data_IF_659267431508
#
_entry.id   IF_659267431508
#
_cell.length_a   1.000
_cell.length_b   1.000
_cell.length_c   1.000
_cell.angle_alpha   90.00
_cell.angle_beta   90.00
_cell.angle_gamma   90.00
#
_symmetry.space_group_name_H-M   'P 1'
#
loop_
_entity.id
_entity.type
_entity.pdbx_description
1 polymer ?
#
# COMPACT_ATOMS: atom_id res chain seq x y z
N UNK A 1 -46.92 -61.07 14.73
CA UNK A 1 -46.95 -59.61 14.00
C UNK A 1 -45.44 -58.83 14.85
N UNK A 2 -44.27 -58.71 13.81
CA UNK A 2 -43.37 -58.05 14.59
C UNK A 2 -43.18 -57.06 13.28
N UNK A 3 -43.33 -55.95 14.20
CA UNK A 3 -43.53 -54.31 13.94
C UNK A 3 -42.05 -54.02 13.63
N UNK A 4 -41.36 -53.55 12.69
CA UNK A 4 -39.73 -53.49 11.93
C UNK A 4 -39.84 -52.06 12.04
N UNK A 5 -39.24 -51.20 13.40
CA UNK A 5 -39.22 -50.04 12.97
C UNK A 5 -37.98 -49.56 12.43
N UNK A 6 -38.20 -49.18 10.98
CA UNK A 6 -37.17 -48.37 10.45
C UNK A 6 -36.74 -47.25 10.94
N UNK A 7 -35.32 -46.87 11.78
CA UNK A 7 -34.91 -46.15 12.16
C UNK A 7 -34.44 -45.15 11.13
N UNK A 8 -34.90 -44.32 10.48
CA UNK A 8 -34.08 -43.07 9.36
C UNK A 8 -33.28 -42.61 10.18
N UNK A 9 -31.98 -42.91 9.86
CA UNK A 9 -30.48 -42.36 10.50
C UNK A 9 -30.58 -40.82 9.10
N UNK A 10 -31.28 -40.00 9.26
CA UNK A 10 -30.72 -38.57 8.86
C UNK A 10 -29.49 -38.43 9.32
N UNK A 11 -28.48 -38.26 8.33
CA UNK A 11 -27.37 -37.74 8.11
C UNK A 11 -27.97 -36.60 7.34
N UNK A 12 -27.68 -35.51 8.48
CA UNK A 12 -27.19 -34.02 8.30
C UNK A 12 -26.18 -34.17 7.69
N UNK A 13 -25.76 -33.86 6.53
CA UNK A 13 -24.69 -33.04 6.00
C UNK A 13 -24.81 -31.55 6.36
N UNK A 14 -23.56 -31.32 7.47
CA UNK A 14 -22.99 -30.29 7.66
C UNK A 14 -22.33 -29.71 6.74
N UNK A 15 -22.61 -29.15 5.53
CA UNK A 15 -22.03 -28.17 4.43
C UNK A 15 -21.16 -26.96 5.56
N UNK A 16 -20.14 -27.25 5.84
CA UNK A 16 -19.64 -26.19 6.65
C UNK A 16 -18.75 -24.73 4.85
N UNK A 17 -19.86 -24.58 4.71
CA UNK A 17 -19.58 -23.71 3.63
C UNK A 17 -18.47 -22.47 4.01
N UNK A 18 -17.25 -22.99 4.11
CA UNK A 18 -15.70 -22.18 3.80
C UNK A 18 -16.89 -21.15 4.05
N UNK A 19 -16.58 -19.77 4.78
CA UNK A 19 -16.67 -18.31 4.16
C UNK A 19 -15.17 -18.27 3.84
N UNK A 20 -15.17 -17.87 2.48
CA UNK A 20 -14.35 -17.27 1.89
C UNK A 20 -14.16 -15.68 2.24
N UNK A 21 -13.31 -15.69 3.47
CA UNK A 21 -13.28 -14.12 4.17
C UNK A 21 -13.20 -13.43 2.93
N UNK A 22 -13.60 -12.64 2.17
CA UNK A 22 -13.12 -11.57 1.67
C UNK A 22 -12.49 -10.69 2.38
N UNK A 23 -11.13 -11.11 2.19
CA UNK A 23 -10.29 -10.34 3.14
C UNK A 23 -10.78 -8.86 3.06
N UNK A 24 -10.78 -8.08 4.16
CA UNK A 24 -11.75 -6.52 3.99
C UNK A 24 -10.33 -5.93 3.60
N UNK A 25 -10.92 -5.16 2.49
CA UNK A 25 -10.11 -3.86 1.58
C UNK A 25 -8.85 -3.36 2.22
N UNK A 26 -8.96 -3.53 3.72
CA UNK A 26 -7.65 -3.21 4.52
C UNK A 26 -6.55 -3.63 4.73
N UNK A 27 -7.00 -5.32 4.55
CA UNK A 27 -5.61 -6.45 4.80
C UNK A 27 -4.60 -6.08 3.66
N UNK A 28 -4.84 -5.37 2.69
CA UNK A 28 -3.79 -4.87 1.62
C UNK A 28 -3.63 -3.71 1.35
N UNK A 29 -2.41 -3.53 1.08
CA UNK A 29 -1.97 -1.86 0.62
C UNK A 29 -2.14 -1.53 -0.60
N UNK A 30 -2.83 -2.00 -1.28
CA UNK A 30 -3.68 -1.74 -2.24
C UNK A 30 -4.75 -0.82 -2.15
N UNK A 31 -4.56 0.48 -3.16
CA UNK A 31 -6.01 1.44 -2.50
C UNK A 31 -4.88 2.59 -2.61
N UNK A 32 -5.80 3.84 -2.48
CA UNK A 32 -5.43 5.08 -2.53
C UNK A 32 -5.03 5.51 -1.03
N UNK A 33 -3.84 6.13 -1.00
CA UNK A 33 -3.34 6.60 0.28
C UNK A 33 -2.70 8.39 -0.13
N UNK A 34 -3.36 8.60 0.98
CA UNK A 34 -2.68 10.21 1.60
C UNK A 34 -1.41 10.36 2.01
N UNK A 35 -0.73 11.22 1.73
CA UNK A 35 0.95 11.56 2.05
C UNK A 35 0.30 12.70 2.74
N UNK A 36 1.17 12.64 4.10
CA UNK A 36 1.22 14.26 5.39
C UNK A 36 2.52 14.79 4.95
N UNK A 37 2.77 15.69 4.77
CA UNK A 37 3.68 16.50 4.99
C UNK A 37 4.19 16.40 6.20
N UNK A 38 5.80 16.17 6.51
CA UNK A 38 6.19 16.02 8.07
C UNK A 38 6.10 17.20 8.65
N UNK A 39 6.28 18.23 7.97
CA UNK A 39 6.58 20.15 8.73
C UNK A 39 5.71 20.43 8.93
N UNK A 40 4.81 20.39 8.31
CA UNK A 40 2.83 21.17 7.89
C UNK A 40 2.18 20.34 8.72
N UNK A 41 1.75 19.34 8.65
CA UNK A 41 0.68 17.86 8.96
C UNK A 41 -0.18 17.96 7.63
N UNK A 42 -0.01 18.70 6.58
CA UNK A 42 -1.20 19.22 5.93
C UNK A 42 -1.00 17.77 4.67
N UNK A 43 -1.85 17.03 4.12
CA UNK A 43 -2.17 16.17 2.93
C UNK A 43 -0.96 17.06 1.69
N UNK A 44 -0.20 16.47 1.09
CA UNK A 44 0.79 16.06 0.32
C UNK A 44 0.77 15.39 -1.34
N UNK A 45 0.14 14.10 -1.31
CA UNK A 45 0.09 14.47 -2.39
C UNK A 45 -0.67 12.91 -1.84
N UNK A 46 -1.28 11.99 -2.74
CA UNK A 46 -2.35 10.76 -3.43
C UNK A 46 -1.61 9.81 -4.26
N UNK A 47 -1.24 8.46 -3.41
CA UNK A 47 -0.70 7.74 -4.08
C UNK A 47 -1.37 6.40 -4.31
N UNK A 48 -1.53 5.71 -5.26
CA UNK A 48 -2.33 4.95 -5.16
C UNK A 48 -1.21 3.58 -5.83
N UNK A 49 -1.94 2.43 -4.83
CA UNK A 49 -0.93 1.32 -4.88
C UNK A 49 -1.26 0.28 -5.47
N UNK A 50 -0.91 -0.50 -6.35
CA UNK A 50 -1.45 -1.41 -7.34
C UNK A 50 -0.30 -2.86 -6.89
N UNK A 51 -1.11 -3.68 -6.99
CA UNK A 51 -0.49 -5.06 -7.29
C UNK A 51 -0.20 -6.21 -8.44
N UNK A 52 0.66 -6.15 -8.25
CA UNK A 52 1.33 -7.04 -9.92
C UNK A 52 1.84 -8.58 -9.78
N UNK A 53 1.26 -9.75 -9.84
CA UNK A 53 2.55 -10.65 -9.42
C UNK A 53 3.00 -10.75 -8.03
N UNK A 54 1.56 -10.53 -7.22
CA UNK A 54 2.43 -10.12 -5.19
C UNK A 54 3.71 -9.01 -5.49
N UNK A 55 3.94 -8.17 -6.47
CA UNK A 55 4.30 -6.64 -6.29
C UNK A 55 3.99 -5.55 -6.10
N UNK A 56 3.81 -4.61 -5.11
CA UNK A 56 3.21 -3.60 -4.80
C UNK A 56 3.84 -2.55 -5.36
N UNK A 57 3.50 -1.78 -6.54
CA UNK A 57 3.69 -0.44 -6.70
C UNK A 57 2.81 0.80 -6.60
N UNK A 58 3.35 1.75 -6.23
CA UNK A 58 2.93 2.81 -5.87
C UNK A 58 2.97 4.24 -6.52
N UNK A 59 2.01 5.17 -7.31
CA UNK A 59 2.06 6.12 -8.15
C UNK A 59 1.76 7.03 -7.76
N UNK A 60 2.23 8.45 -8.27
CA UNK A 60 1.66 9.82 -7.58
C UNK A 60 0.49 9.74 -8.12
N UNK A 61 -1.06 10.21 -7.65
CA UNK A 61 -2.18 10.40 -8.67
C UNK A 61 -2.52 11.87 -8.75
N UNK A 62 -2.01 12.70 -7.40
CA UNK A 62 -2.29 14.26 -7.30
C UNK A 62 -1.38 14.21 -6.14
N UNK A 63 -1.22 15.71 -6.19
CA UNK A 63 -0.48 16.75 -5.14
C UNK A 63 -1.22 18.07 -4.92
N UNK A 64 -1.40 18.29 -3.80
CA UNK A 64 -1.92 18.96 -2.91
C UNK A 64 -1.30 20.33 -2.95
N UNK A 65 -1.08 21.19 -3.58
CA UNK A 65 -0.32 22.28 -3.94
C UNK A 65 -1.44 23.72 -3.78
N UNK A 66 -0.31 24.42 -3.52
CA UNK A 66 -1.36 26.28 -3.14
C UNK A 66 -1.05 26.41 -4.44
N UNK A 67 -2.51 27.44 -4.74
CA UNK A 67 -2.88 27.64 -5.77
C UNK A 67 -1.87 28.90 -7.06
N UNK A 68 -0.84 29.22 -6.19
CA UNK A 68 0.34 30.26 -6.83
C UNK A 68 1.38 29.20 -6.79
N UNK A 69 1.35 28.40 -6.91
CA UNK A 69 2.58 27.17 -6.87
C UNK A 69 2.49 26.57 -8.45
N UNK A 70 3.25 26.04 -8.80
CA UNK A 70 3.56 25.15 -10.07
C UNK A 70 2.44 23.53 -9.81
N UNK A 71 1.12 23.61 -10.66
CA UNK A 71 0.47 22.58 -10.50
C UNK A 71 1.18 21.35 -11.38
N UNK A 72 1.53 21.12 -12.11
CA UNK A 72 2.59 20.06 -12.65
C UNK A 72 3.97 20.54 -12.53
N UNK A 73 4.64 19.90 -11.47
CA UNK A 73 6.00 20.59 -11.25
C UNK A 73 6.55 18.24 -11.85
N UNK A 74 7.54 18.68 -12.32
CA UNK A 74 8.63 17.63 -13.14
C UNK A 74 9.49 17.47 -11.81
N UNK A 75 9.96 15.94 -11.93
CA UNK A 75 11.19 15.39 -11.10
C UNK A 75 12.70 15.84 -11.61
N UNK A 76 12.99 17.21 -11.79
CA UNK A 76 14.28 18.16 -12.13
C UNK A 76 15.01 17.38 -11.28
N UNK A 77 15.34 16.96 -10.55
CA UNK A 77 16.07 15.91 -9.49
C UNK A 77 16.55 14.38 -9.59
N UNK A 78 15.18 13.99 -10.28
CA UNK A 78 15.14 12.58 -10.21
C UNK A 78 16.50 12.13 -11.33
N UNK A 79 16.90 10.44 -11.26
CA UNK A 79 17.79 9.86 -11.96
C UNK A 79 17.19 8.91 -13.12
N UNK A 80 18.44 8.85 -14.27
CA UNK A 80 17.53 7.87 -15.44
C UNK A 80 15.92 8.11 -15.73
N UNK A 81 15.43 7.06 -15.93
CA UNK A 81 14.29 7.69 -16.75
C UNK A 81 12.68 8.46 -15.97
N UNK A 82 13.37 8.60 -15.13
CA UNK A 82 12.31 9.69 -14.07
C UNK A 82 13.17 11.10 -14.39
N UNK A 83 13.82 11.20 -14.85
CA UNK A 83 14.73 12.57 -14.91
C UNK A 83 13.48 13.56 -15.53
N UNK A 84 13.50 14.62 -15.25
CA UNK A 84 12.15 15.88 -15.76
C UNK A 84 10.82 15.23 -16.40
N UNK A 85 10.67 13.85 -16.06
CA UNK A 85 9.03 13.44 -15.61
C UNK A 85 8.37 14.26 -14.73
N UNK A 86 6.84 14.09 -15.43
CA UNK A 86 5.79 15.05 -14.27
C UNK A 86 5.56 14.16 -13.39
N UNK A 87 5.51 14.96 -11.97
CA UNK A 87 5.69 14.06 -10.66
C UNK A 87 4.22 13.42 -10.37
N UNK A 88 2.98 13.85 -10.61
CA UNK A 88 1.88 13.14 -10.82
C UNK A 88 1.73 12.21 -12.13
N UNK A 89 1.78 10.98 -12.21
CA UNK A 89 1.69 9.85 -12.60
C UNK A 89 3.39 8.99 -12.91
N UNK A 90 4.38 9.63 -11.79
CA UNK A 90 5.57 9.01 -11.18
C UNK A 90 5.01 7.86 -10.08
N UNK A 91 6.17 6.65 -10.77
CA UNK A 91 6.06 5.59 -9.65
C UNK A 91 7.46 5.82 -8.60
N UNK A 92 6.92 6.13 -7.47
CA UNK A 92 7.56 6.35 -6.34
C UNK A 92 7.91 4.91 -5.06
N UNK A 93 7.29 3.90 -5.37
CA UNK A 93 7.21 3.06 -4.88
C UNK A 93 7.01 2.26 -5.29
N UNK A 94 7.99 1.07 -5.41
CA UNK A 94 7.96 -0.32 -6.14
C UNK A 94 8.69 -1.56 -5.54
N UNK A 95 8.68 -2.47 -6.10
CA UNK A 95 9.67 -3.64 -5.54
C UNK A 95 8.58 -4.57 -4.18
N UNK A 96 7.65 -3.96 -3.49
CA UNK A 96 7.16 -4.78 -2.26
C UNK A 96 6.86 -5.92 -2.54
N UNK A 97 6.93 -7.06 -1.77
CA UNK A 97 6.69 -8.11 -1.15
C UNK A 97 6.56 -8.29 0.12
N UNK A 98 5.68 -9.41 0.12
CA UNK A 98 4.96 -9.66 1.42
C UNK A 98 5.87 -10.80 1.76
N UNK A 99 6.22 -10.47 3.02
CA UNK A 99 7.00 -11.53 3.68
C UNK A 99 6.55 -12.59 5.10
N UNK A 100 5.31 -12.38 5.05
CA UNK A 100 4.57 -12.91 6.06
C UNK A 100 4.22 -12.11 7.29
N UNK A 101 4.74 -10.94 7.28
CA UNK A 101 4.34 -9.98 8.30
C UNK A 101 3.79 -8.27 8.04
N UNK A 102 5.08 -8.18 6.90
CA UNK A 102 4.83 -6.83 6.45
C UNK A 102 5.92 -6.45 5.01
N UNK A 103 5.44 -5.46 4.39
CA UNK A 103 6.14 -5.91 2.94
C UNK A 103 7.01 -5.12 2.55
N UNK A 104 8.65 -5.92 2.14
CA UNK A 104 9.94 -5.58 2.59
C UNK A 104 10.49 -5.85 0.73
N UNK A 105 11.99 -5.03 0.84
CA UNK A 105 12.27 -5.08 -0.57
C UNK A 105 12.34 -4.24 -1.46
N UNK A 106 11.89 -3.13 -1.37
CA UNK A 106 11.52 -2.31 -1.97
C UNK A 106 12.12 -1.13 -1.93
N UNK A 107 11.97 -0.03 -2.70
CA UNK A 107 12.26 1.16 -2.98
C UNK A 107 11.81 2.02 -3.16
N UNK A 108 11.16 3.80 -2.81
CA UNK A 108 11.13 4.82 -2.37
C UNK A 108 12.09 5.43 -3.13
N UNK A 109 11.40 6.70 -3.97
CA UNK A 109 11.65 7.88 -4.39
C UNK A 109 11.11 9.20 -3.81
N UNK A 110 11.78 9.99 -3.24
CA UNK A 110 11.61 11.18 -2.57
C UNK A 110 11.65 12.16 -3.90
N UNK A 111 10.61 12.67 -4.63
CA UNK A 111 10.28 13.64 -5.67
C UNK A 111 10.87 14.89 -5.25
N UNK A 112 11.17 15.29 -4.43
CA UNK A 112 11.57 16.12 -3.85
C UNK A 112 13.15 16.54 -4.08
N UNK A 113 14.02 15.73 -4.07
CA UNK A 113 15.31 15.37 -3.83
C UNK A 113 15.91 14.54 -4.69
N UNK A 114 15.16 13.78 -5.37
CA UNK A 114 15.18 12.72 -6.57
C UNK A 114 16.22 11.34 -5.98
N UNK A 115 16.38 11.45 -4.57
CA UNK A 115 17.07 10.72 -3.78
C UNK A 115 15.97 9.49 -3.88
N UNK A 116 16.75 7.80 -3.94
CA UNK A 116 16.07 6.56 -4.18
C UNK A 116 16.43 6.26 -2.65
N UNK A 117 15.54 5.50 -1.91
CA UNK A 117 15.94 4.38 -0.84
C UNK A 117 15.34 2.85 -0.89
N UNK A 118 15.85 2.32 0.19
CA UNK A 118 15.43 1.44 0.66
C UNK A 118 14.08 1.38 1.40
N UNK A 119 13.24 0.41 0.89
CA UNK A 119 11.80 0.48 1.36
C UNK A 119 10.93 -0.64 2.20
N UNK A 120 10.11 -0.64 3.28
CA UNK A 120 9.54 -1.29 3.32
C UNK A 120 8.34 -1.27 3.72
N UNK A 121 6.87 -1.20 4.28
CA UNK A 121 5.51 -1.05 4.81
C UNK A 121 5.04 -1.71 5.44
N UNK A 122 4.25 -1.77 6.43
CA UNK A 122 3.40 -1.71 6.81
C UNK A 122 1.56 -1.64 7.21
N UNK A 123 1.34 -2.19 7.50
CA UNK A 123 -0.31 -2.14 7.64
C UNK A 123 -0.64 -1.98 9.09
N UNK A 124 -0.97 -0.46 9.48
CA UNK A 124 -1.17 -0.14 10.80
C UNK A 124 -2.77 -0.15 11.24
N UNK A 125 -3.17 0.39 12.68
CA UNK A 125 -4.27 0.84 12.85
C UNK A 125 -5.71 0.15 11.81
N UNK A 126 -5.59 -0.98 12.01
CA UNK A 126 -6.44 -1.82 11.62
C UNK A 126 -6.67 -2.02 9.61
N UNK A 127 -5.36 -1.64 9.37
CA UNK A 127 -5.78 -1.53 8.00
C UNK A 127 -5.68 0.31 7.46
N UNK A 128 -6.02 0.85 8.25
CA UNK A 128 -6.36 2.51 7.61
C UNK A 128 -5.30 3.25 7.52
N UNK A 129 -3.91 2.80 7.90
CA UNK A 129 -2.82 3.68 7.95
C UNK A 129 -1.73 2.78 7.33
N UNK A 130 -0.59 2.98 6.56
CA UNK A 130 0.31 2.58 6.30
C UNK A 130 0.98 2.65 6.63
N UNK A 131 2.09 2.92 7.23
CA UNK A 131 3.70 2.90 8.07
C UNK A 131 4.30 2.51 6.64
N UNK A 132 4.69 3.70 6.17
CA UNK A 132 6.02 3.48 4.80
C UNK A 132 7.67 4.41 5.51
N UNK A 133 8.36 3.18 5.51
CA UNK A 133 9.97 2.99 6.19
C UNK A 133 10.80 3.21 4.64
N UNK A 134 11.80 4.17 4.54
CA UNK A 134 12.58 4.40 3.65
C UNK A 134 13.97 4.75 4.66
N UNK A 135 14.78 4.15 3.87
CA UNK A 135 16.01 3.41 4.97
C UNK A 135 17.13 3.21 3.65
N UNK A 136 18.51 3.40 4.26
CA UNK A 136 19.95 3.33 3.45
C UNK A 136 20.61 2.37 4.50
N UNK A 137 21.09 1.37 3.78
CA UNK A 137 21.78 -0.04 4.03
C UNK A 137 20.58 -0.86 5.04
N UNK A 138 20.49 -0.52 6.23
CA UNK A 138 19.18 -1.50 7.31
C UNK A 138 18.10 -0.27 7.63
N UNK A 139 17.28 -1.20 7.84
CA UNK A 139 16.13 -0.20 8.04
C UNK A 139 16.35 0.32 9.48
N UNK A 140 17.11 0.34 10.57
CA UNK A 140 17.66 1.42 11.82
C UNK A 140 17.62 2.43 11.17
N UNK A 141 18.22 2.72 9.97
CA UNK A 141 19.10 4.12 9.40
C UNK A 141 17.69 4.71 8.56
N UNK A 142 16.77 5.19 8.82
CA UNK A 142 15.83 5.55 7.49
C UNK A 142 14.85 6.11 8.67
N UNK A 143 13.80 6.71 8.43
CA UNK A 143 12.72 7.14 8.80
C UNK A 143 11.46 6.84 7.96
N UNK A 144 10.41 6.89 9.04
CA UNK A 144 9.20 6.09 8.68
C UNK A 144 8.02 7.40 8.73
N UNK A 145 7.28 7.66 7.48
CA UNK A 145 5.88 8.75 7.36
C UNK A 145 4.59 7.45 7.65
N UNK A 146 3.63 7.97 7.85
CA UNK A 146 2.02 7.54 7.92
C UNK A 146 1.35 7.76 6.69
N UNK A 147 1.31 6.67 6.17
CA UNK A 147 -0.08 7.41 5.43
C UNK A 147 -1.19 6.70 5.63
N UNK A 148 -2.73 7.88 5.11
CA UNK A 148 -3.79 7.19 5.71
C UNK A 148 -4.43 7.01 4.58
N UNK A 149 -4.66 5.72 4.37
CA UNK A 149 -5.91 5.41 3.69
C UNK A 149 -7.01 6.38 3.22
N UNK A 150 -6.95 6.75 1.81
CA UNK A 150 -7.87 7.46 1.25
C UNK A 150 -9.42 6.62 0.69
N UNK A 151 -8.96 5.66 0.57
CA UNK A 151 -10.32 4.68 0.12
C UNK A 151 -9.66 3.36 -0.70
#
# INVERSE_FOLDING_TARGET
MHTIFKASIMVAALAIAGSATARDGNYTPVGTWKTIDDASGKPKSLVVITESNGVLQGKIDKLFRAPNEDQNPKCDKCAGASKDQPIIGLVILSGLKYDGKEWTGGEITDPASGKVYKSKAELIEGGTKLQVRGYVGVPMFGRSQTWVREE
#
